data_IF_891817833299
#
_entry.id   IF_891817833299
#
_cell.length_a   1.000
_cell.length_b   1.000
_cell.length_c   1.000
_cell.angle_alpha   90.00
_cell.angle_beta   90.00
_cell.angle_gamma   90.00
#
_symmetry.space_group_name_H-M   'P 1'
#
loop_
_entity.id
_entity.type
_entity.pdbx_description
1 polymer ?
#
# COMPACT_ATOMS: atom_id res chain seq x y z
N UNK A 1 -2.10 12.94 15.50
CA UNK A 1 -2.57 12.00 14.56
C UNK A 1 -1.38 11.33 14.47
N UNK A 2 -2.44 10.11 13.31
CA UNK A 2 -1.11 9.36 12.26
C UNK A 2 0.10 9.73 12.21
N UNK A 3 -0.21 11.11 11.04
CA UNK A 3 1.01 12.15 10.73
C UNK A 3 1.79 12.82 11.83
N UNK A 4 1.29 13.24 12.93
CA UNK A 4 1.85 14.33 13.88
C UNK A 4 2.71 12.33 14.50
N UNK A 5 2.69 11.78 14.28
CA UNK A 5 3.25 10.07 15.19
C UNK A 5 4.48 9.86 14.09
N UNK A 6 4.23 9.83 12.91
CA UNK A 6 5.02 9.84 12.02
C UNK A 6 5.54 10.47 12.16
N UNK A 7 5.52 11.92 12.00
CA UNK A 7 6.51 13.02 11.81
C UNK A 7 7.78 12.66 13.16
N UNK A 8 7.24 12.98 14.47
CA UNK A 8 7.79 12.76 15.30
C UNK A 8 8.78 11.54 15.36
N UNK A 9 8.29 10.38 15.24
CA UNK A 9 9.10 9.18 15.40
C UNK A 9 10.18 9.16 13.74
N UNK A 10 9.85 8.97 12.68
CA UNK A 10 10.21 9.57 11.37
C UNK A 10 10.95 8.16 11.30
N UNK A 11 10.04 6.95 11.21
CA UNK A 11 10.54 5.59 11.17
C UNK A 11 11.20 5.34 9.70
N UNK A 12 12.22 4.23 9.90
CA UNK A 12 12.64 3.30 8.79
C UNK A 12 11.79 2.41 8.48
N UNK A 13 11.22 1.78 9.05
CA UNK A 13 10.26 0.78 8.74
C UNK A 13 8.89 1.27 9.16
N UNK A 14 7.70 0.94 8.96
CA UNK A 14 6.35 0.72 9.44
C UNK A 14 5.56 0.09 8.97
N UNK A 15 4.83 -0.62 10.50
CA UNK A 15 3.78 -2.22 10.61
C UNK A 15 2.58 -1.58 10.95
N UNK A 16 2.08 -1.78 9.80
CA UNK A 16 0.13 -1.97 10.38
C UNK A 16 -0.56 -2.98 10.54
N UNK A 17 -0.95 -3.24 11.44
CA UNK A 17 -1.57 -4.78 12.07
C UNK A 17 -3.09 -4.86 11.64
N UNK A 18 -3.72 -5.69 10.80
CA UNK A 18 -4.75 -5.90 10.52
C UNK A 18 -5.76 -7.24 10.52
N UNK A 19 -6.91 -7.00 10.72
CA UNK A 19 -7.91 -7.92 10.24
C UNK A 19 -8.75 -8.40 8.92
N UNK A 20 -8.04 -8.75 7.97
CA UNK A 20 -8.69 -9.78 6.42
C UNK A 20 -10.33 -9.97 6.45
N UNK A 21 -11.09 -9.61 5.35
CA UNK A 21 -11.95 -10.56 5.36
C UNK A 21 -11.81 -11.06 4.15
N UNK A 22 -13.08 -11.41 3.22
CA UNK A 22 -12.91 -11.79 1.94
C UNK A 22 -12.84 -13.31 1.83
N UNK A 23 -11.95 -13.67 0.50
CA UNK A 23 -11.70 -15.84 0.31
C UNK A 23 -11.14 -16.08 1.74
N UNK A 24 -11.79 -17.23 1.83
CA UNK A 24 -11.00 -18.18 3.07
C UNK A 24 -10.17 -19.37 2.02
N UNK A 25 -9.39 -19.39 2.67
CA UNK A 25 -8.02 -19.66 2.44
C UNK A 25 -7.10 -20.59 3.78
N UNK A 26 -5.98 -21.07 3.85
CA UNK A 26 -5.21 -21.92 4.81
C UNK A 26 -4.21 -20.71 5.37
N UNK A 27 -3.60 -19.89 5.06
CA UNK A 27 -2.87 -19.18 5.66
C UNK A 27 -3.96 -18.04 6.73
N UNK A 28 -3.44 -18.29 8.36
CA UNK A 28 -3.70 -17.56 9.22
C UNK A 28 -2.87 -15.88 8.82
N UNK A 29 -1.68 -15.53 8.53
CA UNK A 29 -1.25 -14.03 7.96
C UNK A 29 -0.95 -14.09 6.26
N UNK A 30 -1.79 -12.93 6.13
CA UNK A 30 -0.90 -12.39 4.68
C UNK A 30 -0.85 -10.71 4.70
N UNK A 31 0.47 -10.61 4.12
CA UNK A 31 1.09 -9.23 4.00
C UNK A 31 0.66 -8.66 3.14
N UNK A 32 0.60 -7.35 2.83
CA UNK A 32 0.98 -5.91 1.86
C UNK A 32 2.21 -5.14 1.99
N UNK A 33 2.78 -5.59 1.41
CA UNK A 33 4.28 -4.44 1.71
C UNK A 33 4.04 -3.24 0.33
N UNK A 34 4.21 -2.11 1.05
CA UNK A 34 4.37 -0.97 -0.17
C UNK A 34 4.76 -1.32 -1.47
N UNK A 35 3.79 -1.00 -2.57
CA UNK A 35 3.88 -1.28 -3.71
C UNK A 35 5.40 -0.70 -4.19
N UNK A 36 5.89 -1.72 -4.63
CA UNK A 36 7.69 -1.83 -4.71
C UNK A 36 8.36 -0.44 -6.28
N UNK A 37 6.98 -0.68 -7.27
CA UNK A 37 7.58 0.14 -8.40
C UNK A 37 6.85 1.85 -7.84
N UNK A 38 6.21 1.80 -6.82
CA UNK A 38 5.53 2.99 -6.16
C UNK A 38 6.63 3.56 -5.52
N UNK A 39 7.57 2.83 -4.39
CA UNK A 39 8.25 3.34 -3.92
C UNK A 39 9.55 3.64 -4.29
N UNK A 40 9.85 2.89 -6.14
CA UNK A 40 10.83 3.34 -6.93
C UNK A 40 12.34 2.97 -6.10
N UNK A 41 13.34 3.30 -7.58
CA UNK A 41 14.46 2.97 -7.36
C UNK A 41 15.19 1.76 -6.83
N UNK A 42 16.14 2.25 -6.10
CA UNK A 42 16.66 0.66 -5.48
C UNK A 42 16.04 0.44 -4.93
N UNK A 43 15.56 1.12 -3.52
CA UNK A 43 14.69 0.88 -1.88
C UNK A 43 13.53 -0.13 -2.53
N UNK A 44 13.08 0.19 -3.81
CA UNK A 44 11.84 -0.43 -4.47
C UNK A 44 12.42 -2.16 -4.92
N UNK A 45 13.26 -2.04 -5.55
CA UNK A 45 13.82 -3.25 -5.78
C UNK A 45 14.50 -4.38 -4.56
N UNK A 46 15.18 -3.68 -3.58
CA UNK A 46 15.22 -4.10 -2.33
C UNK A 46 14.00 -4.50 -1.49
N UNK A 47 13.17 -4.43 -1.56
CA UNK A 47 11.73 -4.07 -0.65
C UNK A 47 11.11 -5.54 -1.35
N UNK A 48 11.27 -5.85 -2.77
CA UNK A 48 10.83 -6.79 -3.72
C UNK A 48 11.34 -8.13 -3.20
N UNK A 49 12.81 -8.02 -3.87
CA UNK A 49 13.49 -9.07 -3.97
C UNK A 49 14.50 -9.62 -2.74
N UNK A 50 14.48 -9.08 -1.90
CA UNK A 50 15.60 -9.17 -0.50
C UNK A 50 14.62 -8.56 0.49
N UNK A 51 14.23 -7.58 0.90
CA UNK A 51 13.69 -7.89 2.57
C UNK A 51 12.43 -8.73 2.61
N UNK A 52 11.15 -8.61 1.67
CA UNK A 52 10.11 -9.23 1.66
C UNK A 52 10.20 -10.78 1.32
N UNK A 53 11.37 -11.31 0.78
CA UNK A 53 11.73 -12.81 0.74
C UNK A 53 12.28 -12.98 2.46
N UNK A 54 12.89 -12.20 3.09
CA UNK A 54 13.57 -12.67 3.85
C UNK A 54 13.33 -12.53 5.34
N UNK A 55 11.51 -11.68 5.20
CA UNK A 55 10.91 -11.96 6.17
C UNK A 55 9.99 -13.33 6.20
N UNK A 56 9.69 -13.69 4.76
CA UNK A 56 8.29 -14.69 4.35
C UNK A 56 9.99 -15.89 4.66
N UNK A 57 10.53 -16.14 4.07
CA UNK A 57 11.62 -17.33 4.90
C UNK A 57 11.82 -17.52 5.86
N UNK A 58 12.12 -16.31 6.46
CA UNK A 58 12.12 -16.38 8.32
C UNK A 58 11.33 -16.64 9.31
N UNK A 59 9.82 -16.11 8.83
CA UNK A 59 8.23 -16.48 9.31
C UNK A 59 8.27 -18.25 9.02
N UNK A 60 9.08 -18.44 7.50
CA UNK A 60 8.39 -20.17 7.32
C UNK A 60 9.49 -21.32 8.40
N UNK A 61 10.63 -20.71 9.08
CA UNK A 61 11.67 -21.29 9.72
C UNK A 61 10.39 -21.23 11.22
N UNK A 62 9.77 -20.55 11.46
CA UNK A 62 8.96 -20.59 12.82
C UNK A 62 7.39 -21.75 12.40
N UNK A 63 7.41 -21.72 11.48
CA UNK A 63 6.34 -22.86 11.34
C UNK A 63 4.96 -22.21 10.51
N UNK A 64 5.26 -20.55 10.40
CA UNK A 64 4.63 -19.78 9.86
C UNK A 64 4.09 -20.14 8.52
N UNK A 65 3.39 -19.81 7.50
CA UNK A 65 3.00 -19.79 6.04
C UNK A 65 2.17 -18.60 5.96
N UNK A 66 3.24 -17.57 5.21
CA UNK A 66 2.73 -16.36 4.88
C UNK A 66 1.93 -16.10 3.09
N UNK A 67 1.07 -15.39 2.90
CA UNK A 67 0.96 -15.10 1.34
C UNK A 67 0.74 -13.53 1.30
N UNK A 68 1.04 -12.88 0.02
CA UNK A 68 0.37 -11.63 -0.15
C UNK A 68 -1.05 -11.51 0.18
N UNK A 69 -1.46 -10.49 0.37
CA UNK A 69 -3.16 -10.03 1.07
C UNK A 69 -3.80 -10.69 -0.21
N UNK A 70 -5.01 -11.31 -0.01
CA UNK A 70 -5.62 -11.99 -1.58
C UNK A 70 -7.26 -10.95 -1.26
N UNK A 71 -6.10 -10.11 -2.10
CA UNK A 71 -7.42 -8.87 -3.07
C UNK A 71 -8.47 -9.45 -3.84
N UNK A 72 -9.42 -10.24 -3.13
CA UNK A 72 -10.34 -11.11 -3.82
C UNK A 72 -11.83 -11.33 -3.55
N UNK A 73 -13.05 -10.58 -3.93
CA UNK A 73 -14.24 -10.29 -3.53
C UNK A 73 -15.19 -11.08 -4.14
N UNK A 74 -16.08 -11.94 -3.76
CA UNK A 74 -17.30 -12.49 -4.41
C UNK A 74 -16.14 -13.31 -5.82
N UNK A 75 -14.94 -13.49 -5.57
CA UNK A 75 -14.54 -14.84 -6.92
C UNK A 75 -13.47 -15.49 -6.21
N UNK A 76 -12.74 -16.55 -6.80
CA UNK A 76 -11.87 -17.18 -6.24
C UNK A 76 -10.81 -17.08 -6.16
N UNK A 77 -9.88 -17.03 -5.63
CA UNK A 77 -8.61 -16.74 -5.82
C UNK A 77 -7.61 -17.12 -6.80
N UNK A 78 -7.76 -18.85 -7.31
CA UNK A 78 -7.21 -19.33 -8.02
C UNK A 78 -7.51 -19.01 -9.52
N UNK A 79 -8.29 -17.81 -9.49
CA UNK A 79 -8.39 -16.93 -11.10
C UNK A 79 -7.40 -15.97 -11.30
N UNK A 80 -6.35 -15.76 -10.28
CA UNK A 80 -5.90 -15.02 -10.19
C UNK A 80 -5.87 -13.61 -9.28
N UNK A 81 -4.75 -12.79 -8.65
CA UNK A 81 -5.59 -11.40 -8.40
C UNK A 81 -3.96 -10.88 -7.93
N UNK A 82 -4.45 -9.31 -8.10
CA UNK A 82 -3.44 -8.26 -8.30
C UNK A 82 -3.15 -7.49 -6.40
N UNK A 83 -1.87 -7.23 -6.59
CA UNK A 83 -1.05 -6.43 -4.77
C UNK A 83 -2.27 -5.15 -5.15
N UNK A 84 -2.78 -5.32 -3.77
CA UNK A 84 -3.66 -3.50 -3.52
C UNK A 84 -2.75 -2.82 -4.07
N UNK A 85 -3.06 -1.26 -4.40
CA UNK A 85 -2.69 -0.68 -4.61
C UNK A 85 -2.54 0.41 -3.65
N UNK A 86 -1.98 0.68 -2.50
CA UNK A 86 -1.83 1.57 -1.45
C UNK A 86 -1.99 2.85 -1.89
N UNK A 87 -2.41 3.53 -1.90
CA UNK A 87 -2.51 5.21 -2.01
C UNK A 87 -2.58 6.07 -1.05
N UNK A 88 -1.67 7.49 -1.27
CA UNK A 88 -1.60 8.17 -0.12
C UNK A 88 -2.31 8.45 1.43
N UNK A 89 -3.66 7.80 0.91
CA UNK A 89 -4.76 7.90 2.24
C UNK A 89 -4.56 6.58 3.14
N UNK A 90 -4.07 5.65 2.44
CA UNK A 90 -3.79 4.44 3.24
C UNK A 90 -2.52 4.49 3.84
N UNK A 91 -1.99 3.77 5.46
CA UNK A 91 -0.86 4.18 6.02
C UNK A 91 0.18 3.90 5.28
N UNK A 92 0.43 2.94 4.77
CA UNK A 92 1.20 2.17 4.03
C UNK A 92 1.59 2.99 2.38
N UNK A 93 0.70 3.10 2.21
CA UNK A 93 0.65 4.50 0.67
C UNK A 93 1.30 5.78 1.11
N UNK A 94 0.43 6.54 2.15
CA UNK A 94 1.21 7.40 2.81
C UNK A 94 2.79 7.70 3.41
N UNK A 95 3.11 6.60 3.71
CA UNK A 95 4.72 6.49 4.78
C UNK A 95 5.51 5.64 3.42
N UNK A 96 4.95 5.69 1.89
CA UNK A 96 5.91 5.75 0.53
C UNK A 96 6.44 6.87 0.22
N UNK A 97 5.50 7.92 0.34
CA UNK A 97 5.83 9.41 0.50
C UNK A 97 6.89 9.63 1.04
N UNK A 98 7.33 9.51 2.26
CA UNK A 98 8.70 9.50 3.11
C UNK A 98 10.06 8.61 3.12
N UNK A 99 9.62 7.55 1.76
CA UNK A 99 10.84 6.58 1.43
C UNK A 99 10.79 5.59 2.93
N UNK A 100 9.61 5.38 3.67
CA UNK A 100 9.87 4.36 4.32
C UNK A 100 8.98 3.07 3.97
N UNK A 101 9.70 1.99 4.39
CA UNK A 101 9.37 0.56 3.93
C UNK A 101 8.19 0.50 5.01
N UNK A 102 7.05 0.55 4.15
CA UNK A 102 5.87 -0.01 4.42
C UNK A 102 5.10 -1.05 4.49
N UNK A 103 4.50 -2.16 5.28
CA UNK A 103 4.07 -2.85 5.44
C UNK A 103 2.74 -3.18 6.12
N UNK A 104 1.93 -3.75 5.81
CA UNK A 104 0.73 -4.29 6.03
C UNK A 104 0.05 -5.86 6.64
N UNK A 105 0.28 -5.93 7.95
CA UNK A 105 0.00 -7.35 8.25
C UNK A 105 -1.33 -7.82 8.36
N UNK A 106 -1.87 -8.59 7.96
CA UNK A 106 -3.54 -8.93 7.82
C UNK A 106 -3.57 -10.59 8.43
N UNK A 107 -3.86 -10.65 9.79
CA UNK A 107 -4.25 -11.66 10.13
C UNK A 107 -6.02 -12.33 9.80
N UNK A 108 -6.38 -13.31 9.34
CA UNK A 108 -7.82 -13.55 8.43
C UNK A 108 -8.15 -14.17 9.72
N UNK A 109 -9.82 -13.33 8.92
CA UNK A 109 -10.93 -13.16 10.63
C UNK A 109 -11.50 -14.28 10.47
N UNK A 110 -11.84 -15.50 10.04
CA UNK A 110 -11.88 -16.71 9.53
C UNK A 110 -10.89 -17.51 10.75
N UNK A 111 -10.06 -17.23 11.61
CA UNK A 111 -8.77 -17.70 11.91
C UNK A 111 -9.28 -17.71 13.57
N UNK A 112 -9.13 -18.81 13.87
CA UNK A 112 -8.88 -18.81 15.88
C UNK A 112 -8.15 -17.55 16.24
N UNK A 113 -8.73 -16.51 17.26
CA UNK A 113 -8.08 -15.75 17.79
C UNK A 113 -6.51 -15.68 18.13
N UNK A 114 -6.42 -17.02 19.19
CA UNK A 114 -5.43 -17.14 19.63
C UNK A 114 -4.00 -17.27 18.54
N UNK A 115 -4.13 -17.90 17.28
CA UNK A 115 -3.33 -17.99 15.77
C UNK A 115 -2.75 -17.18 15.53
N UNK A 116 -4.12 -15.63 15.40
CA UNK A 116 -3.96 -14.39 14.93
C UNK A 116 -2.80 -13.98 15.69
N UNK A 117 -3.12 -13.76 17.06
CA UNK A 117 -2.21 -13.18 18.25
C UNK A 117 -0.63 -13.80 17.83
N UNK A 118 -0.50 -15.37 18.18
CA UNK A 118 0.84 -16.04 17.76
C UNK A 118 1.19 -15.58 16.48
N UNK A 119 0.48 -14.96 15.66
CA UNK A 119 1.02 -14.83 14.38
C UNK A 119 1.11 -13.61 14.13
N UNK A 120 0.97 -12.99 14.28
CA UNK A 120 1.27 -11.20 14.52
C UNK A 120 2.75 -11.15 15.29
N UNK A 121 2.77 -11.87 16.88
CA UNK A 121 3.47 -11.84 17.28
C UNK A 121 5.21 -12.52 16.51
N UNK A 122 4.81 -13.61 16.27
CA UNK A 122 6.02 -13.87 15.41
C UNK A 122 6.32 -13.23 14.35
N UNK A 123 5.47 -12.47 13.37
CA UNK A 123 5.69 -11.15 12.27
C UNK A 123 6.73 -10.47 12.88
N UNK A 124 6.19 -9.56 13.87
CA UNK A 124 6.76 -8.53 14.96
C UNK A 124 8.07 -8.56 14.72
N UNK A 125 8.29 -9.94 16.06
CA UNK A 125 9.74 -10.21 16.13
C UNK A 125 10.55 -10.79 14.35
N UNK A 126 9.81 -11.18 13.64
CA UNK A 126 11.12 -11.64 12.48
C UNK A 126 11.16 -10.92 11.72
N UNK A 127 10.43 -9.99 11.53
CA UNK A 127 10.89 -8.34 11.32
C UNK A 127 11.43 -7.30 11.75
N UNK A 128 11.92 -7.48 13.20
CA UNK A 128 12.71 -7.25 13.77
C UNK A 128 13.85 -7.81 13.65
N UNK A 129 14.45 -9.07 13.32
CA UNK A 129 15.61 -9.34 13.65
C UNK A 129 15.97 -9.20 11.91
N UNK A 130 14.69 -9.52 10.87
CA UNK A 130 15.86 -8.78 9.66
C UNK A 130 16.08 -7.56 9.18
N UNK A 131 15.34 -6.52 10.36
CA UNK A 131 15.82 -5.49 10.10
C UNK A 131 16.93 -4.81 10.48
N UNK A 132 16.97 -5.70 11.83
CA UNK A 132 18.13 -5.74 12.60
C UNK A 132 19.39 -5.82 11.89
N UNK A 133 19.26 -7.25 10.69
CA UNK A 133 21.07 -7.73 10.19
C UNK A 133 20.80 -7.21 9.11
N UNK A 134 20.19 -5.91 9.12
CA UNK A 134 19.64 -5.34 7.13
C UNK A 134 19.71 -3.84 7.40
N UNK A 135 19.61 -3.11 8.89
CA UNK A 135 19.80 -1.75 9.40
C UNK A 135 20.50 -1.07 8.45
N UNK A 136 21.50 -1.27 8.48
CA UNK A 136 22.52 -0.38 7.64
C UNK A 136 21.83 -0.10 5.73
N UNK A 137 21.92 -1.22 5.31
CA UNK A 137 21.62 -1.20 3.81
C UNK A 137 20.08 -0.34 3.51
N UNK A 138 19.19 -0.22 4.73
CA UNK A 138 17.69 -0.14 4.64
C UNK A 138 18.08 1.70 4.77
N UNK A 139 18.63 2.01 5.61
CA UNK A 139 19.51 3.54 5.91
C UNK A 139 20.34 3.81 4.50
N UNK A 140 21.05 3.18 3.82
CA UNK A 140 22.01 3.73 3.12
C UNK A 140 20.64 3.73 1.56
N UNK A 141 19.65 3.02 1.95
CA UNK A 141 18.64 3.16 0.36
C UNK A 141 17.74 4.35 0.79
N UNK A 142 17.38 4.42 1.72
CA UNK A 142 16.21 5.50 2.15
C UNK A 142 17.08 6.96 1.83
N UNK A 143 18.55 7.29 2.25
CA UNK A 143 19.64 8.08 1.76
C UNK A 143 19.55 8.49 0.58
N UNK A 144 19.34 7.40 -0.11
CA UNK A 144 20.13 7.35 -2.13
C UNK A 144 18.63 7.64 -2.77
N UNK A 145 17.59 7.30 -1.71
CA UNK A 145 16.34 7.69 -2.34
C UNK A 145 15.97 9.13 -2.16
N UNK A 146 16.16 9.55 -1.08
CA UNK A 146 15.66 10.78 -1.06
C UNK A 146 17.08 12.40 -1.85
N UNK A 147 18.26 11.77 -2.40
CA UNK A 147 18.95 12.36 -3.06
C UNK A 147 18.58 12.31 -4.46
N UNK A 148 18.05 11.24 -5.03
CA UNK A 148 17.67 10.73 -6.64
C UNK A 148 16.02 11.68 -6.59
N UNK A 149 15.14 11.57 -5.70
CA UNK A 149 14.55 12.33 -6.08
C UNK A 149 14.00 14.02 -6.07
N UNK A 150 15.36 14.45 -5.44
CA UNK A 150 15.70 16.05 -6.24
C UNK A 150 15.68 15.96 -7.72
N UNK A 151 15.74 14.90 -8.51
CA UNK A 151 16.57 14.85 -10.12
C UNK A 151 15.26 14.25 -10.82
N UNK A 152 14.11 14.30 -9.98
CA UNK A 152 12.92 13.40 -10.52
C UNK A 152 12.29 14.55 -11.18
N UNK A 153 12.04 14.85 -12.51
CA UNK A 153 11.18 15.73 -13.33
C UNK A 153 9.71 15.17 -13.16
N UNK A 154 9.53 14.16 -13.31
CA UNK A 154 7.88 13.85 -13.09
C UNK A 154 7.64 12.84 -12.13
N UNK A 155 6.29 13.42 -11.44
CA UNK A 155 5.82 12.77 -10.05
C UNK A 155 4.60 11.87 -10.68
N UNK A 156 4.70 10.10 -10.76
CA UNK A 156 3.61 9.62 -10.94
C UNK A 156 2.63 9.72 -9.71
N UNK A 157 1.20 10.55 -10.44
CA UNK A 157 -0.31 10.52 -9.58
C UNK A 157 -1.51 9.19 -9.75
N UNK A 158 -0.96 8.42 -10.52
CA UNK A 158 -1.88 6.91 -10.60
C UNK A 158 -0.85 5.75 -11.16
N UNK A 159 -1.48 4.94 -10.84
CA UNK A 159 -0.87 3.69 -11.55
C UNK A 159 -1.67 2.56 -11.77
N UNK A 160 -1.47 1.43 -12.85
CA UNK A 160 -1.96 0.70 -13.61
C UNK A 160 -1.15 -0.73 -13.96
N UNK A 161 -1.54 -1.98 -13.33
CA UNK A 161 -1.25 -2.70 -13.58
C UNK A 161 0.08 -3.32 -14.94
N UNK A 162 0.81 -3.46 -14.73
CA UNK A 162 1.86 -4.33 -15.98
C UNK A 162 1.01 -5.61 -15.97
N UNK A 163 0.26 -6.21 -16.54
CA UNK A 163 0.03 -7.59 -16.73
C UNK A 163 0.80 -8.15 -18.14
N UNK A 164 1.87 -8.17 -18.58
CA UNK A 164 3.13 -8.35 -18.92
C UNK A 164 4.05 -9.28 -18.20
N UNK A 165 4.34 -8.80 -16.87
CA UNK A 165 4.94 -9.08 -15.75
C UNK A 165 4.06 -9.36 -14.58
N UNK A 166 4.02 -10.75 -13.92
CA UNK A 166 3.53 -11.31 -13.08
C UNK A 166 4.49 -12.15 -12.28
N UNK A 167 3.94 -12.51 -11.15
CA UNK A 167 4.53 -12.82 -10.20
C UNK A 167 3.92 -15.10 -9.66
N UNK A 168 3.98 -15.91 -9.77
CA UNK A 168 3.69 -17.08 -9.59
C UNK A 168 3.63 -17.95 -8.32
N UNK A 169 2.42 -17.61 -7.26
CA UNK A 169 2.28 -17.93 -6.22
C UNK A 169 1.98 -19.48 -6.01
N UNK A 170 2.46 -20.51 -5.02
CA UNK A 170 2.04 -21.64 -4.85
C UNK A 170 1.11 -21.32 -3.57
N UNK A 171 -0.63 -21.53 -4.36
CA UNK A 171 -1.46 -20.68 -2.95
C UNK A 171 -1.70 -21.85 -2.37
N UNK A 172 -2.57 -22.13 -1.30
CA UNK A 172 -2.72 -22.58 -0.51
C UNK A 172 -4.34 -22.35 0.05
N UNK A 173 -5.75 -22.42 -1.11
CA UNK A 173 -6.64 -22.31 -1.00
C UNK A 173 -7.30 -23.61 -0.55
N UNK A 174 -8.92 -23.38 -0.38
CA UNK A 174 -10.31 -24.20 -0.43
C UNK A 174 -11.00 -24.04 -1.66
N UNK A 175 -11.34 -25.12 -2.37
CA UNK A 175 -11.96 -25.16 -2.89
C UNK A 175 -13.67 -24.49 -2.50
N UNK A 176 -14.40 -23.79 -3.62
CA UNK A 176 -15.54 -22.99 -3.55
C UNK A 176 -16.57 -23.27 -4.28
N UNK A 177 -17.59 -23.73 -4.20
CA UNK A 177 -19.15 -23.37 -4.68
C UNK A 177 -19.99 -22.31 -4.39
N UNK A 178 -21.26 -22.05 -5.59
CA UNK A 178 -21.59 -21.15 -5.79
C UNK A 178 -23.02 -21.67 -5.10
N UNK A 179 -23.75 -21.31 -3.99
CA UNK A 179 -25.14 -21.30 -3.20
C UNK A 179 -25.93 -20.58 -3.07
N UNK A 180 -26.96 -20.59 -2.87
CA UNK A 180 -27.97 -19.78 -2.87
C UNK A 180 -27.84 -19.56 -0.60
N UNK A 181 -27.94 -18.17 -0.96
CA UNK A 181 -28.10 -17.30 0.59
C UNK A 181 -29.63 -18.35 1.05
N UNK A 182 -29.86 -18.70 2.19
CA UNK A 182 -30.86 -18.85 3.08
C UNK A 182 -31.48 -17.24 3.73
N UNK A 183 -30.85 -16.42 3.48
CA UNK A 183 -31.08 -15.21 4.05
C UNK A 183 -31.80 -14.08 2.75
N UNK A 184 -30.82 -14.22 1.97
CA UNK A 184 -30.75 -13.29 1.08
C UNK A 184 -31.73 -13.69 -0.34
N UNK A 185 -31.42 -14.95 -0.48
CA UNK A 185 -31.96 -15.78 -1.80
C UNK A 185 -31.28 -15.54 -3.16
N UNK A 186 -29.44 -15.00 -2.63
CA UNK A 186 -29.30 -14.26 -3.98
C UNK A 186 -27.97 -15.64 -4.14
N UNK A 187 -27.08 -15.58 -4.92
CA UNK A 187 -26.08 -16.73 -5.12
C UNK A 187 -24.73 -15.85 -4.19
N UNK A 188 -23.80 -16.59 -3.43
CA UNK A 188 -23.04 -16.54 -2.47
C UNK A 188 -21.88 -17.87 -3.49
N UNK A 189 -20.46 -17.36 -2.78
CA UNK A 189 -19.86 -18.21 -2.44
C UNK A 189 -19.83 -19.37 -0.86
N UNK A 190 -19.10 -20.12 -0.96
CA UNK A 190 -19.27 -21.11 0.04
C UNK A 190 -18.26 -21.90 -0.03
N UNK A 191 -16.67 -21.61 0.65
CA UNK A 191 -15.42 -22.36 0.49
C UNK A 191 -15.76 -23.98 1.41
N UNK A 192 -15.12 -24.87 0.50
CA UNK A 192 -15.47 -25.94 1.50
C UNK A 192 -13.81 -26.52 2.09
N UNK A 193 -14.02 -26.14 3.51
CA UNK A 193 -12.26 -26.48 4.35
C UNK A 193 -12.31 -27.89 4.22
N UNK A 194 -13.25 -29.05 3.94
CA UNK A 194 -12.26 -30.20 3.50
C UNK A 194 -12.09 -30.44 2.63
N UNK A 195 -11.66 -29.62 1.59
CA UNK A 195 -11.24 -29.71 0.13
C UNK A 195 -9.94 -28.63 0.02
N UNK A 196 -9.17 -28.88 1.03
CA UNK A 196 -8.26 -28.09 0.62
C UNK A 196 -7.42 -28.28 -0.61
N UNK A 197 -6.56 -27.24 -1.03
CA UNK A 197 -5.83 -27.18 -2.43
C UNK A 197 -4.04 -26.57 -2.47
N UNK A 198 -3.42 -27.05 -2.90
CA UNK A 198 -2.07 -26.21 -3.34
C UNK A 198 -2.30 -26.27 -4.84
N UNK A 199 -2.26 -24.73 -5.59
CA UNK A 199 -2.19 -24.32 -6.89
C UNK A 199 -1.63 -23.31 -6.96
N UNK A 200 -0.84 -23.53 -8.47
CA UNK A 200 -0.22 -22.14 -8.64
C UNK A 200 -1.08 -21.09 -8.94
N UNK A 201 -0.87 -19.64 -8.63
CA UNK A 201 -1.46 -18.72 -9.16
C UNK A 201 -1.30 -17.27 -9.57
N UNK A 202 -1.56 -17.08 -10.75
CA UNK A 202 -1.25 -15.71 -11.09
C UNK A 202 -1.40 -14.83 -10.02
N UNK A 203 0.27 -13.74 -9.74
CA UNK A 203 -0.43 -12.49 -9.33
C UNK A 203 0.27 -11.48 -10.08
N UNK A 204 -0.24 -10.72 -9.85
CA UNK A 204 0.04 -9.03 -10.62
C UNK A 204 0.15 -8.10 -9.55
N UNK A 205 1.56 -8.05 -9.32
CA UNK A 205 2.32 -7.46 -8.35
C UNK A 205 3.01 -6.26 -9.12
N UNK A 206 3.47 -6.12 -10.47
CA UNK A 206 4.03 -4.96 -11.49
C UNK A 206 3.24 -4.34 -11.44
N UNK A 207 3.35 -2.53 -11.10
CA UNK A 207 2.47 -1.69 -11.54
C UNK A 207 3.64 -0.93 -13.03
N UNK A 208 2.67 0.19 -13.59
CA UNK A 208 3.57 1.35 -14.16
C UNK A 208 2.40 2.42 -14.20
N UNK A 209 3.62 3.58 -14.19
CA UNK A 209 2.96 4.48 -13.76
C UNK A 209 1.70 5.09 -15.16
N UNK A 210 0.32 5.40 -14.66
CA UNK A 210 -0.57 5.74 -15.81
C UNK A 210 -0.78 7.10 -16.53
N UNK A 211 -0.77 7.61 -14.94
CA UNK A 211 -0.84 9.34 -15.14
C UNK A 211 0.35 10.12 -14.25
N UNK A 212 0.91 10.82 -14.54
CA UNK A 212 2.11 11.52 -14.82
C UNK A 212 1.81 13.11 -14.31
N UNK A 213 2.97 14.16 -13.46
CA UNK A 213 2.99 15.38 -13.73
C UNK A 213 4.21 15.55 -13.42
N UNK A 214 4.67 16.89 -14.42
CA UNK A 214 5.72 17.09 -14.20
C UNK A 214 6.24 18.08 -12.85
N UNK A 215 7.28 17.97 -12.28
CA UNK A 215 7.88 18.87 -11.13
C UNK A 215 8.05 19.83 -11.59
N UNK A 216 7.18 21.41 -11.01
CA UNK A 216 8.08 22.60 -10.95
C UNK A 216 8.97 22.43 -10.48
N UNK A 217 9.49 23.92 -9.95
CA UNK A 217 10.51 24.59 -9.29
C UNK A 217 10.19 24.59 -7.95
N UNK A 218 8.49 25.25 -8.01
CA UNK A 218 7.99 25.74 -7.08
C UNK A 218 6.84 25.72 -6.81
N UNK A 219 5.80 25.87 -6.04
CA UNK A 219 4.55 25.50 -6.08
C UNK A 219 4.17 26.97 -5.08
N UNK A 220 3.18 27.85 -5.71
CA UNK A 220 2.63 29.68 -5.29
C UNK A 220 1.74 29.08 -4.61
N UNK A 221 1.21 29.02 -3.19
CA UNK A 221 -0.04 28.83 -2.60
C UNK A 221 -0.34 30.27 -2.18
N UNK A 222 -2.18 30.88 -2.44
CA UNK A 222 -2.25 31.87 -2.14
C UNK A 222 -2.72 31.64 -0.60
N UNK A 223 -2.74 32.81 -0.18
CA UNK A 223 -2.47 33.25 1.68
C UNK A 223 -4.07 32.87 2.20
N UNK A 224 -4.97 33.11 1.29
CA UNK A 224 -6.11 32.52 1.53
C UNK A 224 -6.41 31.01 1.74
N UNK A 225 -5.58 29.86 0.83
CA UNK A 225 -6.09 28.63 1.73
C UNK A 225 -5.43 28.09 2.62
N UNK A 226 -5.99 28.83 3.68
CA UNK A 226 -5.27 28.36 5.31
C UNK A 226 -5.51 26.92 5.43
N UNK A 227 -5.97 26.08 5.07
CA UNK A 227 -6.16 24.81 5.08
C UNK A 227 -5.32 23.64 4.61
N UNK A 228 -4.82 24.78 3.27
CA UNK A 228 -3.45 24.11 2.47
C UNK A 228 -2.56 24.15 3.68
N UNK A 229 -2.08 25.38 3.76
CA UNK A 229 -0.93 25.49 4.66
C UNK A 229 -1.12 24.96 5.88
N UNK A 230 -1.65 24.94 6.61
CA UNK A 230 -1.97 23.79 8.12
C UNK A 230 -1.96 22.50 7.66
N UNK A 231 -2.16 22.36 6.39
CA UNK A 231 -1.63 20.59 6.08
C UNK A 231 -0.43 20.91 5.48
N UNK A 232 0.52 21.57 4.88
CA UNK A 232 1.49 21.54 4.58
C UNK A 232 2.53 22.01 5.84
N UNK A 233 2.46 22.29 6.87
CA UNK A 233 2.89 22.51 8.48
C UNK A 233 2.67 20.85 9.45
N UNK A 234 1.26 20.24 9.07
CA UNK A 234 1.13 18.86 9.69
C UNK A 234 2.23 17.80 9.08
N UNK A 235 2.17 18.05 7.69
CA UNK A 235 3.23 17.10 6.45
C UNK A 235 4.83 17.31 6.77
N UNK A 236 4.96 18.27 7.70
CA UNK A 236 6.50 19.11 7.55
C UNK A 236 6.85 19.54 6.25
N UNK A 237 6.06 19.55 4.98
CA UNK A 237 6.62 20.54 3.93
C UNK A 237 6.86 22.19 4.45
N UNK A 238 8.38 21.88 3.67
CA UNK A 238 9.69 23.28 3.82
C UNK A 238 8.24 24.46 3.09
N UNK A 239 7.99 25.97 3.45
CA UNK A 239 8.01 26.94 2.35
C UNK A 239 8.30 27.87 3.18
N UNK A 240 8.39 28.64 1.98
CA UNK A 240 9.07 30.54 2.24
C UNK A 240 7.47 31.48 2.46
N UNK A 241 7.16 32.14 3.32
CA UNK A 241 6.50 33.37 2.57
C UNK A 241 7.18 34.44 1.81
N UNK A 242 6.23 34.95 0.66
CA UNK A 242 6.46 36.09 0.28
C UNK A 242 6.06 37.27 0.97
N UNK A 243 7.02 38.05 1.13
CA UNK A 243 6.59 39.31 2.38
C UNK A 243 6.28 40.18 1.84
N UNK A 244 6.65 40.81 0.28
CA UNK A 244 5.98 42.12 -0.54
C UNK A 244 5.30 41.34 -1.44
N UNK A 245 4.37 42.29 -1.85
CA UNK A 245 4.04 42.25 -3.60
C UNK A 245 4.60 42.49 -4.34
N UNK A 246 4.66 41.01 -5.43
CA UNK A 246 5.49 40.37 -6.50
C UNK A 246 5.01 40.35 -7.37
N UNK A 247 5.67 40.29 -8.53
CA UNK A 247 5.00 39.83 -9.91
C UNK A 247 5.97 38.58 -10.33
N UNK A 248 4.90 37.64 -10.40
CA UNK A 248 5.87 35.97 -10.94
C UNK A 248 5.50 35.43 -12.37
N UNK A 249 6.13 34.99 -13.58
CA UNK A 249 5.75 34.14 -14.50
C UNK A 249 5.05 32.95 -13.93
N UNK A 250 4.06 32.65 -13.84
CA UNK A 250 3.72 31.10 -13.13
C UNK A 250 2.39 30.32 -14.47
N UNK A 251 2.70 29.17 -14.25
CA UNK A 251 1.17 28.26 -14.78
C UNK A 251 0.40 28.28 -14.01
N UNK A 252 -0.93 29.23 -14.15
CA UNK A 252 -2.05 28.88 -13.42
C UNK A 252 -3.17 27.43 -13.76
N UNK A 253 -3.03 26.86 -12.53
CA UNK A 253 -4.29 25.91 -12.55
C UNK A 253 -5.48 26.18 -12.07
N UNK A 254 -6.96 26.61 -13.47
CA UNK A 254 -8.05 26.63 -13.06
C UNK A 254 -9.03 25.43 -13.23
N UNK A 255 -9.72 24.66 -12.54
CA UNK A 255 -10.16 24.05 -12.66
C UNK A 255 -11.21 24.02 -13.44
N UNK A 256 -11.51 23.41 -14.58
CA UNK A 256 -12.82 23.79 -15.37
C UNK A 256 -13.63 22.96 -15.49
N UNK A 257 -13.37 21.62 -14.48
CA UNK A 257 -14.79 20.49 -14.19
C UNK A 257 -14.35 19.42 -13.83
N UNK A 258 -15.13 19.00 -13.05
CA UNK A 258 -15.03 17.95 -12.38
C UNK A 258 -16.39 16.87 -11.77
N UNK A 259 -16.03 15.72 -11.36
CA UNK A 259 -17.28 14.69 -11.17
C UNK A 259 -17.03 14.55 -9.31
N UNK A 260 -18.59 14.06 -9.10
CA UNK A 260 -18.88 13.53 -7.84
C UNK A 260 -19.38 12.67 -7.77
N UNK A 261 -18.90 11.59 -6.90
CA UNK A 261 -19.69 10.34 -6.23
C UNK A 261 -21.03 10.72 -5.49
N UNK A 262 -22.05 9.98 -5.89
CA UNK A 262 -23.29 10.54 -5.09
C UNK A 262 -23.27 10.35 -4.00
N UNK A 263 -22.37 9.66 -3.22
CA UNK A 263 -22.61 8.90 -1.70
C UNK A 263 -21.21 9.37 -1.26
N UNK A 264 -21.52 9.40 0.29
CA UNK A 264 -20.29 10.00 1.13
C UNK A 264 -19.32 8.59 0.97
N UNK A 265 -17.81 8.99 0.90
CA UNK A 265 -16.95 7.84 1.77
C UNK A 265 -16.10 8.32 2.89
N UNK A 266 -16.36 7.71 3.75
CA UNK A 266 -15.75 8.35 5.22
C UNK A 266 -15.82 9.89 5.52
N UNK A 267 -17.22 10.45 5.49
CA UNK A 267 -17.78 11.64 5.45
C UNK A 267 -17.31 12.36 4.10
N UNK A 268 -17.10 12.11 3.39
CA UNK A 268 -16.76 13.06 2.27
C UNK A 268 -17.13 12.37 1.12
N UNK A 269 -17.27 13.69 -0.29
CA UNK A 269 -17.75 13.39 -1.30
C UNK A 269 -16.71 13.56 -2.15
N UNK A 270 -16.12 12.19 -2.60
CA UNK A 270 -14.70 12.34 -3.59
C UNK A 270 -15.07 12.70 -4.95
N UNK A 271 -14.54 14.04 -4.85
CA UNK A 271 -14.21 14.45 -6.80
C UNK A 271 -13.20 13.31 -7.33
N UNK A 272 -13.73 13.39 -8.63
CA UNK A 272 -12.76 12.61 -9.76
C UNK A 272 -13.09 13.63 -10.90
N UNK A 273 -12.59 12.86 -12.01
CA UNK A 273 -12.09 13.20 -13.29
C UNK A 273 -12.34 14.58 -13.65
N UNK A 274 -11.29 15.27 -12.94
CA UNK A 274 -10.51 16.25 -12.36
C UNK A 274 -10.17 17.28 -13.72
N UNK A 275 -10.22 17.80 -14.59
CA UNK A 275 -10.14 18.35 -15.82
C UNK A 275 -9.37 20.17 -15.36
N UNK A 276 -8.11 20.54 -15.33
CA UNK A 276 -7.57 21.67 -15.46
C UNK A 276 -7.53 22.72 -16.63
#
# INVERSE_FOLDING_TARGET
TFVEIFHLIKPDIFIDTHVSNGADYQYTLTHLFTQHNKLGDKIGAYLHHEFKPAIEASLSEDGWDITPFVNVHNEVPENGFSQFMDHPRYSTGYTTLWGTLGMMLETHMLKPYEQRVKGTYAFLNRVMLVAETQSKKIKELRDDLGNNRKNWSHYPLSWEIDSTRTTTLNFKGYEADTIESKVTGLPRLKYDRSKPYNKKVTYYDTFMPKDSVTIPEAYIVGKAWNKVIDLMDLNKISYSIVKEDTALMAEVYKIKDYKTRGYAYEGHYPHYNTMV
#
